data_IF_788677536939
#
_entry.id   IF_788677536939
#
_cell.length_a   1.000
_cell.length_b   1.000
_cell.length_c   1.000
_cell.angle_alpha   90.00
_cell.angle_beta   90.00
_cell.angle_gamma   90.00
#
_symmetry.space_group_name_H-M   'P 1'
#
loop_
_entity.id
_entity.type
_entity.pdbx_description
1 polymer ?
#
# COMPACT_ATOMS: atom_id res chain seq x y z
N UNK A 1 -14.11 -15.82 -10.54
CA UNK A 1 -13.14 -14.62 -9.75
C UNK A 1 -12.46 -14.62 -10.57
N UNK A 2 -12.36 -13.19 -10.74
CA UNK A 2 -11.38 -12.55 -11.34
C UNK A 2 -10.21 -12.28 -10.99
N UNK A 3 -9.25 -12.20 -11.69
CA UNK A 3 -7.92 -12.25 -11.04
C UNK A 3 -7.43 -11.09 -11.33
N UNK A 4 -7.25 -9.84 -9.85
CA UNK A 4 -6.29 -8.61 -9.75
C UNK A 4 -4.87 -9.13 -9.32
N UNK A 5 -4.23 -8.00 -9.99
CA UNK A 5 -3.04 -7.44 -9.80
C UNK A 5 -2.95 -6.90 -8.66
N UNK A 6 -2.27 -7.74 -7.18
CA UNK A 6 -1.73 -6.95 -6.35
C UNK A 6 -0.73 -6.83 -6.24
N UNK A 7 -0.18 -5.14 -5.68
CA UNK A 7 1.21 -4.91 -5.29
C UNK A 7 1.16 -4.87 -3.96
N UNK A 8 1.91 -5.30 -3.02
CA UNK A 8 2.31 -5.67 -1.72
C UNK A 8 3.52 -4.63 -0.90
N UNK A 9 3.06 -3.93 -0.86
CA UNK A 9 4.39 -3.15 0.11
C UNK A 9 5.41 -3.49 0.82
N UNK A 10 6.99 -4.12 0.39
CA UNK A 10 7.92 -4.97 0.80
C UNK A 10 8.38 -4.10 2.56
N UNK A 11 7.80 -3.04 2.92
CA UNK A 11 7.99 -2.12 3.71
C UNK A 11 7.48 -2.75 5.31
N UNK A 12 6.67 -3.65 4.76
CA UNK A 12 5.53 -4.23 5.87
C UNK A 12 6.61 -5.43 6.20
N UNK A 13 7.75 -5.40 6.24
CA UNK A 13 8.73 -6.68 6.62
C UNK A 13 9.72 -6.27 7.79
N UNK A 14 10.25 -4.41 7.32
CA UNK A 14 11.74 -4.02 7.83
C UNK A 14 10.96 -3.11 8.58
N UNK A 15 10.08 -3.16 9.47
CA UNK A 15 9.99 -1.58 10.36
C UNK A 15 10.08 -1.72 11.87
N UNK A 16 10.34 -3.30 12.35
CA UNK A 16 10.07 -3.17 14.12
C UNK A 16 11.27 -2.06 14.59
N UNK A 17 12.29 -1.73 13.35
CA UNK A 17 14.00 -1.24 13.60
C UNK A 17 14.17 -0.10 13.27
N UNK A 18 13.60 0.67 11.95
CA UNK A 18 14.09 1.74 11.36
C UNK A 18 13.68 2.76 12.29
N UNK A 19 14.41 4.25 12.18
CA UNK A 19 14.16 5.36 12.73
C UNK A 19 13.32 6.08 11.24
N UNK A 20 12.41 6.70 12.18
CA UNK A 20 11.25 7.15 11.30
C UNK A 20 11.51 8.82 10.37
N UNK A 21 12.20 9.26 10.86
CA UNK A 21 13.14 10.33 10.33
C UNK A 21 13.56 10.65 9.06
N UNK A 22 14.43 9.85 8.39
CA UNK A 22 15.21 9.66 7.77
C UNK A 22 15.11 9.08 5.85
N UNK A 23 14.66 9.90 4.81
CA UNK A 23 14.56 9.33 3.59
C UNK A 23 13.07 8.85 2.91
N UNK A 24 12.20 8.30 4.49
CA UNK A 24 11.13 7.55 3.94
C UNK A 24 9.94 7.90 2.76
N UNK A 25 9.83 9.55 3.01
CA UNK A 25 8.88 10.02 1.90
C UNK A 25 8.77 10.00 0.45
N UNK A 26 10.09 9.79 -0.07
CA UNK A 26 10.60 9.25 -1.16
C UNK A 26 10.57 8.29 -1.81
N UNK A 27 10.70 7.28 -1.12
CA UNK A 27 10.06 5.23 -1.09
C UNK A 27 8.99 5.53 -1.52
N UNK A 28 8.11 5.78 -0.10
CA UNK A 28 6.62 5.90 -0.10
C UNK A 28 5.92 5.98 -1.31
N UNK A 29 6.85 7.39 -1.70
CA UNK A 29 5.58 7.89 -3.62
C UNK A 29 5.90 7.38 -4.36
N UNK A 30 7.46 6.22 -4.52
CA UNK A 30 7.97 5.20 -5.53
C UNK A 30 6.70 4.09 -5.72
N UNK A 31 6.96 3.79 -4.50
CA UNK A 31 5.91 2.01 -4.40
C UNK A 31 4.58 2.41 -4.56
N UNK A 32 4.10 4.03 -4.36
CA UNK A 32 2.69 4.36 -4.72
C UNK A 32 2.23 4.56 -6.56
N UNK A 33 3.45 5.43 -7.00
CA UNK A 33 3.10 4.86 -8.13
C UNK A 33 3.42 4.41 -9.05
N UNK A 34 4.65 3.28 -8.49
CA UNK A 34 4.88 2.21 -9.20
C UNK A 34 3.61 1.01 -9.39
N UNK A 35 2.73 0.93 -8.21
CA UNK A 35 1.46 0.08 -7.74
C UNK A 35 0.39 0.61 -9.12
N UNK A 36 0.61 2.00 -9.11
CA UNK A 36 -0.78 2.43 -9.47
C UNK A 36 -0.68 1.87 -10.96
N UNK A 37 0.69 2.29 -11.61
CA UNK A 37 1.27 1.89 -12.82
C UNK A 37 1.01 -0.06 -13.34
N UNK A 38 1.09 -0.52 -12.30
CA UNK A 38 1.23 -2.14 -12.30
C UNK A 38 0.08 -3.22 -11.80
N UNK A 39 -0.36 -2.70 -11.16
CA UNK A 39 -1.42 -3.34 -9.80
C UNK A 39 -3.04 -2.58 -9.75
N UNK A 40 -3.84 -3.46 -9.55
CA UNK A 40 -5.54 -2.90 -9.44
C UNK A 40 -6.00 -2.82 -8.00
N UNK A 41 -4.83 -3.35 -6.74
CA UNK A 41 -4.48 -3.06 -5.51
C UNK A 41 -3.64 -2.96 -4.76
N UNK A 42 -3.41 -1.61 -4.20
CA UNK A 42 -1.91 -1.48 -3.63
C UNK A 42 -2.41 -1.79 -1.80
N UNK A 43 -1.55 -2.78 -1.24
CA UNK A 43 -2.02 -3.37 -0.25
C UNK A 43 -0.95 -2.68 0.75
N UNK A 44 -1.13 -1.60 2.00
CA UNK A 44 0.39 -1.80 3.25
C UNK A 44 -0.08 -1.63 4.29
N UNK A 45 0.71 -2.00 5.56
CA UNK A 45 0.46 -2.05 6.80
C UNK A 45 0.46 -0.05 7.29
N UNK A 46 0.81 0.73 6.33
CA UNK A 46 1.46 2.06 7.29
C UNK A 46 0.16 3.17 7.00
N UNK A 47 -0.55 3.21 8.13
CA UNK A 47 -1.74 4.38 7.73
C UNK A 47 -2.03 5.45 7.51
N UNK A 48 -0.03 6.02 7.57
CA UNK A 48 0.12 7.68 7.49
C UNK A 48 0.15 7.48 6.11
N UNK A 49 0.91 6.19 5.10
CA UNK A 49 0.39 5.98 3.89
C UNK A 49 -0.85 5.97 2.88
N UNK A 50 -1.93 5.36 3.71
CA UNK A 50 -3.30 5.30 3.34
C UNK A 50 -3.76 6.12 2.96
N UNK A 51 -3.59 6.89 4.10
CA UNK A 51 -4.11 8.65 4.27
C UNK A 51 -3.58 9.56 3.10
N UNK A 52 -2.28 9.13 2.64
CA UNK A 52 -1.47 10.13 1.77
C UNK A 52 -2.29 9.65 0.50
N UNK A 53 -2.08 8.33 0.17
CA UNK A 53 -2.82 7.94 -0.98
C UNK A 53 -4.28 8.52 -1.02
N UNK A 54 -5.20 8.33 -0.42
CA UNK A 54 -6.79 8.81 -0.39
C UNK A 54 -6.33 10.36 -0.29
N UNK A 55 -5.84 11.45 0.40
CA UNK A 55 -5.69 12.51 0.50
C UNK A 55 -5.12 13.25 -0.95
N UNK A 56 -3.74 12.39 -1.58
CA UNK A 56 -3.53 12.71 -3.24
C UNK A 56 -4.39 12.05 -4.37
N UNK A 57 -5.68 11.56 -4.32
CA UNK A 57 -6.86 11.55 -4.77
C UNK A 57 -6.08 10.23 -5.97
N UNK A 58 -5.03 9.03 -5.54
CA UNK A 58 -4.74 8.38 -6.12
C UNK A 58 -5.64 7.06 -6.84
N UNK A 59 -5.21 6.81 -8.27
CA UNK A 59 -6.51 6.39 -8.67
C UNK A 59 -6.24 4.77 -8.57
N UNK A 60 -5.27 3.94 -7.99
CA UNK A 60 -5.39 2.70 -6.92
C UNK A 60 -5.97 2.53 -5.64
N UNK A 61 -6.94 1.40 -6.00
CA UNK A 61 -7.40 0.89 -4.23
C UNK A 61 -6.15 0.80 -3.35
N UNK A 62 -6.20 1.47 -2.44
CA UNK A 62 -4.63 0.87 -1.15
C UNK A 62 -5.84 0.92 -0.54
N UNK A 63 -5.23 -0.11 0.66
CA UNK A 63 -5.95 -0.64 1.72
C UNK A 63 -4.65 -1.54 2.59
N UNK A 64 -5.31 -1.57 3.66
CA UNK A 64 -4.46 -2.57 4.50
C UNK A 64 -4.81 -3.92 4.49
N UNK A 65 -4.13 -5.37 4.69
CA UNK A 65 -4.62 -6.62 4.57
C UNK A 65 -5.63 -6.97 4.79
N UNK A 66 -6.24 -6.33 6.26
CA UNK A 66 -7.02 -6.46 6.83
C UNK A 66 -8.32 -6.39 5.98
N UNK A 67 -8.35 -4.82 5.58
CA UNK A 67 -9.39 -4.60 4.52
C UNK A 67 -9.75 -5.18 3.73
N UNK A 68 -8.17 -5.65 3.19
CA UNK A 68 -8.32 -6.50 1.83
C UNK A 68 -9.17 -8.11 1.92
N UNK A 69 -8.50 -8.52 2.97
CA UNK A 69 -9.22 -9.70 3.23
C UNK A 69 -10.71 -9.74 3.58
N UNK A 70 -11.21 -8.84 4.10
CA UNK A 70 -12.40 -8.35 4.37
C UNK A 70 -13.39 -7.76 3.02
N UNK A 71 -12.63 -7.71 2.29
CA UNK A 71 -12.99 -6.85 1.10
C UNK A 71 -13.33 -8.20 -0.44
N UNK A 72 -12.92 -8.89 -0.20
CA UNK A 72 -12.89 -10.06 -1.07
C UNK A 72 -13.52 -11.69 -0.22
N UNK A 73 -14.19 -11.50 0.49
CA UNK A 73 -14.40 -12.35 1.39
C UNK A 73 -13.58 -13.36 1.95
N UNK A 74 -11.83 -13.05 2.28
CA UNK A 74 -10.80 -14.48 1.93
C UNK A 74 -11.73 -15.04 3.61
N UNK A 75 -12.14 -16.20 4.04
CA UNK A 75 -11.96 -16.98 5.34
C UNK A 75 -10.93 -17.17 5.99
#
# INVERSE_FOLDING_TARGET
MQRKKLYIDVCTLCRPFDDQDIMRIRLDAAHLAFAEATADVFITCDDKLLKKAKRNNIKIQSVSPLEFCAMEDLK
#
